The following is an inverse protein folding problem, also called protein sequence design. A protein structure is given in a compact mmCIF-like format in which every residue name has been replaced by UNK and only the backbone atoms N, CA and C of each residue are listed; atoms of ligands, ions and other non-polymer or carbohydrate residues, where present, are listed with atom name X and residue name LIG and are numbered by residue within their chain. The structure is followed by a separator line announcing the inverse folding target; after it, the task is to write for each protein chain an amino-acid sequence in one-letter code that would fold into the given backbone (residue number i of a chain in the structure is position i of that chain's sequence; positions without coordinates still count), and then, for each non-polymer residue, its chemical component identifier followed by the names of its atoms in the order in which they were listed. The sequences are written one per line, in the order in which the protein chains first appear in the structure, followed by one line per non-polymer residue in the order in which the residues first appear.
data_IF_632328105251
#
_entry.id   IF_632328105251
#
_cell.length_a   1.000
_cell.length_b   1.000
_cell.length_c   1.000
_cell.angle_alpha   90.00
_cell.angle_beta   90.00
_cell.angle_gamma   90.00
#
_symmetry.space_group_name_H-M   'P 1'
#
loop_
_entity.id
_entity.type
_entity.pdbx_description
1 polymer ?
#
# COMPACT_ATOMS: atom_id res chain seq x y z
N UNK A 1 -4.03 9.99 27.01
CA UNK A 1 -2.89 9.92 25.54
C UNK A 1 -1.89 9.22 25.35
N UNK A 2 -1.62 9.22 26.17
CA UNK A 2 -0.37 7.36 26.12
C UNK A 2 -1.06 6.18 25.91
N UNK A 3 -2.48 6.01 26.42
CA UNK A 3 -3.50 5.20 26.22
C UNK A 3 -3.65 5.01 24.74
N UNK A 4 -4.13 6.61 24.33
CA UNK A 4 -4.59 6.16 22.97
C UNK A 4 -4.28 5.64 21.98
N UNK A 5 -2.42 5.68 22.18
CA UNK A 5 -1.27 5.33 20.99
C UNK A 5 -1.93 3.69 21.13
N UNK A 6 -1.80 3.06 22.17
CA UNK A 6 -2.51 1.86 22.66
C UNK A 6 -3.85 1.44 21.69
N UNK A 7 -4.43 2.24 21.65
CA UNK A 7 -5.75 1.84 20.96
C UNK A 7 -6.12 2.75 19.26
N UNK A 8 -4.80 3.24 19.70
CA UNK A 8 -4.70 3.55 17.76
C UNK A 8 -4.35 1.97 16.89
N UNK A 9 -3.30 1.34 18.08
CA UNK A 9 -2.75 0.05 17.10
C UNK A 9 -4.16 -1.09 17.03
N UNK A 10 -4.70 -0.79 18.39
CA UNK A 10 -5.93 -1.83 18.57
C UNK A 10 -7.02 -1.26 17.26
N UNK A 11 -6.90 -0.28 16.46
CA UNK A 11 -7.65 -0.08 15.61
C UNK A 11 -7.76 -0.70 14.46
N UNK A 12 -6.53 -1.34 14.19
CA UNK A 12 -6.46 -2.19 12.78
C UNK A 12 -7.68 -3.22 12.78
N UNK A 13 -8.10 -3.47 11.86
CA UNK A 13 -8.90 -4.46 12.01
C UNK A 13 -7.72 -6.02 11.86
N UNK A 14 -8.75 -6.98 11.89
CA UNK A 14 -8.04 -8.50 11.75
C UNK A 14 -7.49 -9.03 10.44
N UNK A 15 -8.16 -8.11 9.63
CA UNK A 15 -8.08 -8.03 7.90
C UNK A 15 -6.90 -7.27 7.80
N UNK A 16 -6.38 -5.88 7.71
CA UNK A 16 -5.27 -5.14 8.05
C UNK A 16 -3.87 -5.72 9.06
N UNK A 17 -4.26 -6.53 9.65
CA UNK A 17 -2.95 -7.62 10.65
C UNK A 17 -2.83 -8.34 9.74
N UNK A 18 -3.75 -9.08 9.37
CA UNK A 18 -3.41 -10.10 8.04
C UNK A 18 -2.64 -9.80 6.86
N UNK A 19 -2.84 -9.08 6.24
CA UNK A 19 -2.47 -8.11 5.24
C UNK A 19 -1.15 -7.73 5.33
N UNK A 20 -0.95 -6.61 6.31
CA UNK A 20 0.48 -6.17 7.05
C UNK A 20 1.25 -7.04 7.22
N UNK A 21 1.18 -8.29 7.76
CA UNK A 21 1.87 -9.28 8.76
C UNK A 21 1.77 -10.16 9.23
N UNK A 22 1.21 -11.13 7.90
CA UNK A 22 1.06 -11.97 7.20
C UNK A 22 0.58 -12.53 5.51
N UNK A 23 1.03 -11.02 5.14
CA UNK A 23 1.12 -11.11 3.52
C UNK A 23 -0.61 -11.44 2.74
N UNK A 24 -1.32 -11.19 3.52
CA UNK A 24 -2.74 -11.29 3.25
C UNK A 24 -2.96 -10.48 1.60
N UNK A 25 -3.68 -10.91 1.08
CA UNK A 25 -4.61 -9.77 0.05
C UNK A 25 -5.65 -9.45 0.19
N UNK A 26 -6.49 -8.19 -0.37
CA UNK A 26 -7.56 -7.88 -0.04
C UNK A 26 -8.46 -8.56 -1.32
N UNK A 27 -9.44 -8.26 -1.11
CA UNK A 27 -10.36 -8.47 -2.74
C UNK A 27 -10.55 -7.40 -3.22
N UNK A 28 -10.10 -8.13 -4.47
CA UNK A 28 -10.45 -6.97 -5.57
C UNK A 28 -11.61 -5.91 -6.01
N UNK A 29 -11.16 -4.90 -6.03
CA UNK A 29 -12.06 -3.82 -5.50
C UNK A 29 -12.77 -3.62 -4.78
N UNK A 30 -12.59 -3.65 -3.35
CA UNK A 30 -13.28 -3.66 -2.43
C UNK A 30 -12.84 -2.48 -1.72
N UNK A 31 -11.03 -1.94 -1.78
CA UNK A 31 -11.15 -0.71 -1.42
C UNK A 31 -11.34 0.51 -1.57
N UNK A 32 -11.48 0.72 -0.67
CA UNK A 32 -11.87 2.94 -0.55
C UNK A 32 -11.03 3.55 -0.76
N UNK A 33 -9.80 3.23 -1.10
CA UNK A 33 -9.18 3.97 -1.73
C UNK A 33 -8.82 3.61 -3.71
N UNK A 34 -9.77 2.68 -3.69
CA UNK A 34 -9.92 2.36 -5.22
C UNK A 34 -9.70 3.10 -6.13
N UNK A 35 -10.54 4.04 -6.01
CA UNK A 35 -11.08 5.65 -6.98
C UNK A 35 -10.73 6.76 -6.04
N UNK A 36 -9.85 7.01 -5.10
CA UNK A 36 -9.55 8.12 -4.58
C UNK A 36 -9.14 9.01 -5.48
N UNK A 37 -9.52 9.98 -5.29
CA UNK A 37 -9.00 11.57 -6.64
C UNK A 37 -8.59 12.76 -6.11
N UNK A 38 -8.04 12.65 -4.71
CA UNK A 38 -7.96 13.56 -3.95
C UNK A 38 -6.57 13.58 -3.99
N UNK A 39 -5.79 15.22 -3.87
CA UNK A 39 -4.53 14.92 -3.65
C UNK A 39 -4.07 14.95 -1.98
N UNK A 40 -3.03 14.01 -2.00
CA UNK A 40 -2.38 13.88 -0.85
C UNK A 40 -1.35 12.91 -0.35
N UNK A 41 -1.19 12.21 0.82
CA UNK A 41 -0.03 11.33 0.78
C UNK A 41 -0.74 10.06 1.52
N UNK A 42 -0.02 9.12 0.51
CA UNK A 42 -0.66 7.71 1.41
C UNK A 42 0.94 7.07 2.12
N UNK A 43 -0.05 6.66 3.17
CA UNK A 43 0.99 6.23 4.40
C UNK A 43 0.39 4.78 4.84
N UNK A 44 1.39 3.93 5.69
CA UNK A 44 1.35 2.53 5.90
C UNK A 44 -0.03 2.61 7.08
N UNK A 45 -0.69 1.43 7.16
CA UNK A 45 -1.82 1.94 7.74
C UNK A 45 -1.76 1.39 9.53
N UNK A 46 -0.24 1.10 9.64
CA UNK A 46 -0.14 0.81 11.36
C UNK A 46 1.00 1.74 11.02
N UNK A 47 2.09 2.01 11.13
CA UNK A 47 3.22 2.71 11.12
C UNK A 47 3.21 4.11 10.54
N UNK A 48 1.92 4.28 9.88
CA UNK A 48 1.71 5.82 9.03
C UNK A 48 3.34 6.03 8.45
N UNK A 49 4.08 5.67 7.82
CA UNK A 49 5.12 5.89 6.65
C UNK A 49 4.54 6.21 5.50
N UNK A 50 5.13 7.42 5.13
CA UNK A 50 4.50 7.63 3.48
C UNK A 50 5.11 7.20 2.39
N UNK A 51 4.30 6.39 2.14
CA UNK A 51 4.68 5.33 1.11
C UNK A 51 4.51 5.69 -0.69
N UNK A 52 3.39 6.60 -0.69
CA UNK A 52 2.45 6.70 -2.22
C UNK A 52 2.43 8.23 -1.78
N UNK A 53 1.93 8.80 -3.08
CA UNK A 53 1.69 9.88 -3.17
C UNK A 53 0.58 10.06 -4.70
N UNK A 54 -0.60 11.21 -4.41
CA UNK A 54 -1.81 10.96 -5.15
C UNK A 54 -1.16 10.91 -6.13
N UNK A 55 -0.35 12.19 -6.59
CA UNK A 55 0.37 12.24 -7.98
C UNK A 55 0.57 11.20 -8.90
N UNK A 56 1.22 10.46 -8.30
CA UNK A 56 1.70 8.85 -8.67
C UNK A 56 0.40 7.98 -8.78
N UNK A 57 -0.76 7.95 -8.98
CA UNK A 57 -1.75 7.19 -8.78
C UNK A 57 -2.53 6.94 -10.06
N UNK A 58 -2.81 5.90 -10.53
CA UNK A 58 -3.41 5.74 -11.44
C UNK A 58 -4.41 4.51 -11.53
N UNK A 59 -5.82 4.54 -12.58
CA UNK A 59 -6.87 3.62 -13.05
C UNK A 59 -6.02 2.34 -13.59
N UNK A 60 -5.58 1.47 -12.75
CA UNK A 60 -4.87 0.08 -13.63
C UNK A 60 -6.24 -0.56 -14.11
N UNK A 61 -7.51 -0.84 -13.55
CA UNK A 61 -8.43 -1.64 -14.09
C UNK A 61 -7.74 -3.55 -12.98
N UNK A 62 -7.24 -2.96 -12.49
CA UNK A 62 -6.99 -4.43 -11.77
C UNK A 62 -7.82 -4.78 -10.77
N UNK A 63 -8.00 -3.73 -9.41
CA UNK A 63 -9.42 -4.41 -8.39
C UNK A 63 -8.63 -3.78 -7.35
N UNK A 64 -6.96 -3.48 -7.05
CA UNK A 64 -6.65 -2.44 -6.71
C UNK A 64 -5.29 -1.24 -6.85
N UNK A 65 -5.56 -0.26 -5.56
CA UNK A 65 -4.71 0.68 -5.87
C UNK A 65 -3.70 0.60 -6.12
N UNK A 66 -3.40 1.44 -7.63
CA UNK A 66 -2.03 1.21 -8.33
C UNK A 66 -0.96 2.57 -8.51
N UNK A 67 -0.08 2.32 -8.20
CA UNK A 67 0.82 3.70 -8.29
C UNK A 67 1.69 3.29 -9.39
N UNK A 68 2.43 4.22 -10.28
CA UNK A 68 3.81 4.03 -11.05
C UNK A 68 5.29 4.37 -10.06
N UNK A 69 4.81 4.84 -9.13
CA UNK A 69 6.32 5.70 -8.40
C UNK A 69 6.19 5.44 -7.01
N UNK A 70 7.20 5.27 -6.01
CA UNK A 70 6.88 5.11 -4.83
C UNK A 70 7.90 6.19 -3.59
N UNK A 71 7.80 6.05 -2.87
CA UNK A 71 8.99 6.65 -1.79
C UNK A 71 9.94 5.49 -1.30
N UNK A 72 11.14 5.30 -1.86
CA UNK A 72 12.05 4.85 -1.97
C UNK A 72 12.55 4.71 -0.47
N UNK A 73 12.48 5.59 0.06
CA UNK A 73 13.21 5.61 1.17
C UNK A 73 12.48 4.83 2.54
N UNK A 74 11.46 4.86 1.75
CA UNK A 74 10.56 3.94 3.26
C UNK A 74 9.88 2.88 2.66
N UNK A 75 10.14 2.39 1.46
CA UNK A 75 9.90 0.78 1.30
C UNK A 75 11.21 0.14 0.41
N UNK A 76 10.67 -1.39 0.51
CA UNK A 76 12.05 -2.34 0.54
C UNK A 76 11.38 -3.38 -0.57
N UNK A 77 12.08 -3.75 -2.02
CA UNK A 77 11.92 -4.48 -2.34
C UNK A 77 12.24 -6.08 -2.28
N UNK A 78 11.38 -7.08 -2.18
CA UNK A 78 12.33 -8.35 -2.22
C UNK A 78 11.22 -9.36 -3.27
N UNK A 79 12.11 -10.27 -3.42
CA UNK A 79 12.08 -11.61 -4.07
C UNK A 79 11.05 -12.18 -3.31
N UNK A 80 9.62 -12.59 -4.17
CA UNK A 80 8.49 -13.50 -3.35
C UNK A 80 8.09 -14.20 -4.65
N UNK A 81 8.26 -15.50 -3.86
CA UNK A 81 8.24 -16.64 -4.94
C UNK A 81 6.93 -17.51 -4.90
N UNK A 82 5.96 -17.25 -3.58
CA UNK A 82 4.95 -18.23 -3.39
C UNK A 82 4.17 -18.42 -4.64
N UNK A 83 3.56 -19.14 -4.29
CA UNK A 83 2.07 -19.67 -5.33
C UNK A 83 2.92 -19.92 -6.75
N UNK A 84 4.45 -21.07 -6.48
CA UNK A 84 4.77 -20.78 -7.94
C UNK A 84 4.77 -19.81 -8.75
N UNK A 85 5.12 -18.60 -7.99
CA UNK A 85 5.42 -17.65 -9.29
C UNK A 85 6.67 -16.71 -8.73
N UNK A 86 7.22 -15.76 -9.53
CA UNK A 86 8.15 -15.08 -9.14
C UNK A 86 7.99 -13.62 -8.94
N UNK A 87 7.71 -12.87 -8.23
CA UNK A 87 6.92 -11.13 -7.94
C UNK A 87 8.23 -10.49 -6.99
N UNK A 88 7.78 -9.39 -7.21
CA UNK A 88 8.70 -8.22 -6.33
C UNK A 88 7.38 -7.98 -5.41
N UNK A 89 7.80 -8.00 -4.08
CA UNK A 89 6.56 -7.60 -3.29
C UNK A 89 7.35 -6.37 -2.57
N UNK A 90 6.53 -5.88 -2.16
CA UNK A 90 6.88 -4.01 -1.72
C UNK A 90 6.16 -4.59 -0.48
N UNK A 91 7.37 -3.99 0.53
CA UNK A 91 7.09 -3.86 1.91
C UNK A 91 7.77 -2.44 2.65
N UNK A 92 7.15 -1.99 3.68
CA UNK A 92 7.55 -0.97 4.58
C UNK A 92 9.21 -1.08 5.13
N UNK A 93 9.88 -0.05 5.10
CA UNK A 93 11.11 -0.04 5.80
C UNK A 93 10.57 -1.35 7.50
N UNK A 94 9.59 -0.55 7.87
CA UNK A 94 9.05 -1.07 8.65
C UNK A 94 8.67 -2.82 9.15
N UNK A 95 8.73 -3.62 8.38
CA UNK A 95 8.01 -4.73 7.93
C UNK A 95 6.31 -4.94 7.66
N UNK A 96 6.03 -3.88 7.36
CA UNK A 96 4.75 -4.31 6.75
C UNK A 96 4.47 -4.84 5.34
N UNK A 97 3.89 -5.72 5.17
CA UNK A 97 3.30 -5.87 3.57
C UNK A 97 2.37 -4.80 2.70
N UNK A 98 3.04 -4.61 1.87
CA UNK A 98 1.68 -3.40 1.26
C UNK A 98 1.63 -4.20 0.15
N UNK A 99 1.74 -4.51 -0.73
CA UNK A 99 2.04 -5.62 -2.03
C UNK A 99 2.66 -5.69 -3.19
N UNK A 100 2.80 -6.03 -4.32
CA UNK A 100 3.80 -6.06 -5.24
C UNK A 100 4.01 -5.36 -6.39
N UNK A 101 5.00 -5.16 -6.83
CA UNK A 101 5.15 -4.33 -8.23
C UNK A 101 5.91 -4.78 -9.40
N UNK A 102 5.40 -4.56 -10.24
CA UNK A 102 4.86 -5.14 -11.50
C UNK A 102 5.63 -4.10 -12.84
N UNK A 103 6.48 -4.76 -14.10
CA UNK A 103 7.52 -3.88 -14.83
C UNK A 103 6.07 -3.46 -16.03
N UNK A 104 5.03 -3.02 -15.78
CA UNK A 104 3.29 -3.47 -16.80
C UNK A 104 2.62 -1.85 -16.58
N UNK A 105 3.78 -0.48 -16.22
CA UNK A 105 2.91 0.55 -15.57
C UNK A 105 3.13 1.48 -16.82
N UNK A 106 2.67 2.41 -16.11
CA UNK A 106 2.70 4.04 -17.19
C UNK A 106 3.66 4.46 -17.10
N UNK A 107 4.11 5.19 -18.05
CA UNK A 107 5.37 5.97 -17.98
C UNK A 107 4.98 7.27 -16.82
N UNK A 108 6.33 7.57 -16.65
CA UNK A 108 7.56 7.63 -16.89
C UNK A 108 8.31 6.78 -16.03
N UNK A 109 7.90 5.57 -15.38
CA UNK A 109 8.45 4.30 -14.80
C UNK A 109 8.16 3.21 -15.56
N UNK A 110 7.29 2.90 -15.92
CA UNK A 110 7.12 1.51 -16.86
C UNK A 110 6.46 0.79 -15.60
N UNK A 111 6.89 1.49 -13.80
CA UNK A 111 5.97 0.38 -13.20
C UNK A 111 4.46 0.70 -12.44
N UNK A 112 4.02 -0.42 -12.05
CA UNK A 112 2.93 -0.77 -11.58
C UNK A 112 3.22 -1.33 -9.88
N UNK A 113 2.98 -0.21 -9.02
CA UNK A 113 2.78 -0.57 -7.87
C UNK A 113 1.52 -1.14 -7.56
N UNK A 114 0.95 -2.09 -7.04
CA UNK A 114 -0.38 -2.91 -6.98
C UNK A 114 -0.39 -3.47 -5.07
N UNK A 115 -1.10 -2.45 -4.94
CA UNK A 115 -1.06 -2.28 -3.29
C UNK A 115 -2.27 -2.56 -2.71
N UNK A 116 -2.38 -3.30 -1.32
CA UNK A 116 -3.45 -3.44 -1.07
C UNK A 116 -3.90 -2.37 -0.16
N UNK A 117 -5.23 -1.72 -0.61
CA UNK A 117 -5.39 -0.54 0.22
C UNK A 117 -6.11 -0.58 1.54
N UNK A 118 -6.20 -1.45 2.15
CA UNK A 118 -6.38 -1.61 3.80
C UNK A 118 -4.72 -1.61 4.79
N UNK A 119 -3.68 -1.83 3.66
CA UNK A 119 -2.40 -1.57 4.03
C UNK A 119 -2.30 0.14 4.14
N UNK A 120 -2.83 0.83 3.97
CA UNK A 120 -2.75 1.98 3.93
C UNK A 120 -3.91 3.00 4.07
N UNK A 121 -3.54 4.54 4.80
CA UNK A 121 -4.30 5.47 5.02
C UNK A 121 -4.00 6.33 4.21
N UNK A 122 -5.31 7.35 3.65
CA UNK A 122 -5.21 8.45 2.67
C UNK A 122 -5.10 9.34 3.96
N UNK A 123 -4.00 10.58 3.84
CA UNK A 123 -4.04 11.78 4.51
C UNK A 123 -4.18 13.20 3.11
N UNK A 124 -5.41 13.97 2.95
CA UNK A 124 -5.22 14.78 2.36
C UNK A 124 -4.66 16.21 2.43
N UNK A 125 -3.94 16.80 0.87
CA UNK A 125 -2.97 17.71 1.28
C UNK A 125 -3.89 18.88 2.37
N UNK A 126 -4.74 19.58 2.62
CA UNK A 126 -5.64 20.14 3.11
C UNK A 126 -5.84 19.90 4.15
N UNK A 127 -5.34 18.86 4.85
CA UNK A 127 -6.05 18.73 6.55
C UNK A 127 -5.18 19.32 7.51
#
# INVERSE_FOLDING_TARGET
KYLMDRKMNNRLSEEQKKILYSCGTEIPGTSELLHEKRKGVYVTADKELPVFRSEHKFESGTGWPSFFEANHNNIILKEDKSYGMIRTEVISKKGEHLGHVFNDGPQPTGLRYCINGLALKFIPDDE
#
